data_IF_317022622947
#
_entry.id   IF_317022622947
#
_cell.length_a   1.000
_cell.length_b   1.000
_cell.length_c   1.000
_cell.angle_alpha   90.00
_cell.angle_beta   90.00
_cell.angle_gamma   90.00
#
_symmetry.space_group_name_H-M   'P 1'
#
loop_
_entity.id
_entity.type
_entity.pdbx_description
1 polymer ?
#
# COMPACT_ATOMS: atom_id res chain seq x y z
N UNK A 1 -11.51 -12.87 -0.65
CA UNK A 1 -12.13 -11.60 -1.18
C UNK A 1 -12.00 -10.86 0.04
N UNK A 2 -11.42 -9.74 -0.31
CA UNK A 2 -11.16 -8.67 0.63
C UNK A 2 -12.29 -7.46 0.89
N UNK A 3 -12.98 -7.84 2.39
CA UNK A 3 -14.67 -7.44 2.00
C UNK A 3 -14.53 -5.85 2.82
N UNK A 4 -13.40 -5.42 3.69
CA UNK A 4 -13.51 -4.06 4.15
C UNK A 4 -11.60 -3.67 4.78
N UNK A 5 -11.26 -2.82 4.48
CA UNK A 5 -10.08 -2.06 5.19
C UNK A 5 -10.72 -0.95 5.28
N UNK A 6 -10.12 -0.41 6.70
CA UNK A 6 -10.18 0.88 7.45
C UNK A 6 -8.27 1.79 7.70
N UNK A 7 -8.07 2.64 7.28
CA UNK A 7 -6.27 3.08 7.25
C UNK A 7 -6.75 4.17 8.21
N UNK A 8 -6.31 4.32 9.04
CA UNK A 8 -5.42 5.89 9.58
C UNK A 8 -4.20 6.20 9.54
N UNK A 9 -3.54 7.22 8.98
CA UNK A 9 -2.46 7.25 8.32
C UNK A 9 -1.91 8.68 9.29
N UNK A 10 -0.94 8.87 10.48
CA UNK A 10 -0.36 9.75 10.57
C UNK A 10 0.85 10.22 9.15
N UNK A 11 0.56 11.21 8.73
CA UNK A 11 1.22 12.10 7.61
C UNK A 11 1.87 13.77 8.32
N UNK A 12 1.48 14.37 9.58
CA UNK A 12 1.32 15.11 10.17
C UNK A 12 0.55 16.43 9.31
N UNK A 13 0.87 17.69 9.33
CA UNK A 13 -0.12 18.55 8.73
C UNK A 13 0.63 18.04 6.99
N UNK A 14 -0.04 17.38 6.01
CA UNK A 14 -0.21 16.99 4.84
C UNK A 14 0.26 18.05 4.09
N UNK A 15 1.30 18.15 3.11
CA UNK A 15 1.39 18.92 2.14
C UNK A 15 0.31 18.91 1.34
N UNK A 16 -0.03 17.55 0.16
CA UNK A 16 -1.04 17.80 -0.61
C UNK A 16 -2.01 16.61 -0.13
N UNK A 17 -3.32 16.44 0.74
CA UNK A 17 -3.41 15.62 1.35
C UNK A 17 -4.30 14.35 0.25
N UNK A 18 -4.42 15.37 -1.13
CA UNK A 18 -4.71 14.31 -2.04
C UNK A 18 -3.69 13.00 -2.48
N UNK A 19 -2.49 13.52 -2.72
CA UNK A 19 -1.40 12.77 -2.69
C UNK A 19 -1.32 12.03 -1.62
N UNK A 20 -0.78 12.50 -0.69
CA UNK A 20 -0.89 11.52 0.96
C UNK A 20 -2.04 10.22 0.53
N UNK A 21 -3.18 10.69 0.54
CA UNK A 21 -4.29 9.77 0.42
C UNK A 21 -3.95 8.84 -0.91
N UNK A 22 -3.64 9.31 -2.06
CA UNK A 22 -3.16 7.75 -2.86
C UNK A 22 -1.80 7.11 -2.71
N UNK A 23 -0.90 8.25 -2.35
CA UNK A 23 0.13 7.17 -1.61
C UNK A 23 -0.20 6.11 -0.93
N UNK A 24 -0.82 6.44 0.09
CA UNK A 24 -1.34 5.17 1.04
C UNK A 24 -2.27 4.08 0.40
N UNK A 25 -3.01 4.53 -0.06
CA UNK A 25 -3.53 3.45 -1.34
C UNK A 25 -2.99 2.71 -2.16
N UNK A 26 -1.98 3.58 -3.09
CA UNK A 26 -1.39 2.57 -3.70
C UNK A 26 -0.44 1.68 -2.99
N UNK A 27 0.39 2.27 -1.88
CA UNK A 27 1.45 1.21 -1.08
C UNK A 27 0.57 0.04 -0.46
N UNK A 28 -0.61 0.32 0.02
CA UNK A 28 -1.53 -0.73 1.07
C UNK A 28 -1.71 -1.54 -0.86
N UNK A 29 -2.10 -1.13 -1.53
CA UNK A 29 -2.59 -2.33 -2.65
C UNK A 29 -1.38 -3.19 -2.87
N UNK A 30 0.31 -2.49 -3.07
CA UNK A 30 1.13 -2.89 -3.17
C UNK A 30 1.76 -4.12 -2.27
N UNK A 31 1.23 -4.05 -0.97
CA UNK A 31 1.41 -4.27 0.05
C UNK A 31 0.45 -5.55 -0.06
N UNK A 32 -0.84 -5.53 -0.24
CA UNK A 32 -1.63 -6.57 -0.58
C UNK A 32 -0.86 -7.85 -1.77
N UNK A 33 -0.81 -7.15 -2.79
CA UNK A 33 0.07 -8.00 -3.64
C UNK A 33 0.82 -8.71 -2.84
N UNK A 34 2.00 -8.49 -2.74
CA UNK A 34 3.29 -8.89 -2.20
C UNK A 34 2.66 -10.03 -0.96
N UNK A 35 1.86 -10.03 -0.28
CA UNK A 35 1.48 -11.17 1.23
C UNK A 35 0.54 -12.16 0.70
N UNK A 36 -0.65 -11.41 -0.60
CA UNK A 36 -1.41 -12.61 -0.76
C UNK A 36 -1.25 -12.73 -2.04
N UNK A 37 -0.72 -12.43 -3.29
CA UNK A 37 -0.74 -12.38 -5.08
C UNK A 37 0.24 -13.14 -5.81
N UNK A 38 1.35 -11.93 -5.28
CA UNK A 38 2.71 -12.12 -6.15
C UNK A 38 3.35 -13.18 -5.86
N UNK A 39 3.96 -13.81 -6.63
CA UNK A 39 5.40 -15.00 -6.43
C UNK A 39 6.00 -15.24 -7.07
N UNK A 40 6.94 -14.88 -6.97
CA UNK A 40 7.90 -15.40 -7.81
C UNK A 40 8.92 -17.20 -7.72
N UNK A 41 8.08 -17.63 -9.30
CA UNK A 41 8.71 -18.96 -9.11
C UNK A 41 10.14 -18.92 -9.59
N UNK A 42 10.76 -20.20 -9.52
CA UNK A 42 12.37 -20.33 -9.76
C UNK A 42 12.89 -21.48 -10.22
N UNK A 43 13.46 -22.18 -11.41
CA UNK A 43 13.80 -23.35 -11.28
C UNK A 43 14.56 -23.54 -10.32
N UNK A 44 15.22 -25.04 -10.27
CA UNK A 44 16.32 -25.21 -9.37
C UNK A 44 17.85 -25.09 -10.15
N UNK A 45 17.62 -24.39 -10.99
CA UNK A 45 18.99 -23.95 -11.33
C UNK A 45 18.84 -22.37 -11.98
N UNK A 46 17.84 -21.84 -11.20
CA UNK A 46 17.85 -20.26 -10.78
C UNK A 46 17.07 -19.83 -11.87
N UNK A 47 16.28 -20.27 -13.04
CA UNK A 47 15.58 -19.61 -13.86
C UNK A 47 14.45 -18.82 -13.63
N UNK A 48 14.32 -17.94 -14.01
CA UNK A 48 12.80 -17.19 -13.27
C UNK A 48 11.82 -17.86 -14.63
N UNK A 49 10.65 -18.56 -14.03
CA UNK A 49 9.81 -19.18 -14.78
C UNK A 49 8.60 -17.91 -14.53
N UNK A 50 7.99 -16.98 -13.71
CA UNK A 50 6.93 -15.94 -13.17
C UNK A 50 7.66 -14.82 -14.74
N UNK A 51 7.71 -15.03 -15.62
CA UNK A 51 7.79 -13.62 -16.57
C UNK A 51 6.37 -13.12 -17.24
N UNK A 52 6.36 -11.98 -17.21
CA UNK A 52 5.17 -10.97 -17.04
C UNK A 52 3.45 -11.27 -16.55
N UNK A 53 2.89 -10.49 -16.47
CA UNK A 53 1.67 -10.19 -16.34
C UNK A 53 0.96 -11.29 -16.63
N UNK A 54 1.09 -12.79 -17.48
CA UNK A 54 0.87 -13.44 -17.82
C UNK A 54 0.82 -14.42 -16.60
N UNK A 55 2.26 -14.93 -15.88
CA UNK A 55 2.70 -15.54 -15.16
C UNK A 55 2.75 -14.66 -13.59
N UNK A 56 2.70 -13.44 -13.69
CA UNK A 56 3.14 -12.68 -12.14
C UNK A 56 1.84 -12.00 -12.18
N UNK A 57 1.19 -12.09 -10.77
CA UNK A 57 -0.02 -11.37 -10.93
C UNK A 57 0.11 -10.39 -9.30
N UNK A 58 -0.27 -8.99 -10.18
CA UNK A 58 -0.25 -7.67 -9.62
C UNK A 58 -1.62 -7.90 -9.13
N UNK A 59 -1.89 -6.67 -7.94
CA UNK A 59 -3.84 -7.34 -7.90
C UNK A 59 -4.12 -6.41 -9.23
N UNK A 60 -5.55 -6.53 -9.33
CA UNK A 60 -5.88 -5.99 -10.30
C UNK A 60 -7.51 -4.95 -9.66
N UNK A 61 -8.51 -4.43 -10.10
CA UNK A 61 -9.60 -3.57 -10.09
C UNK A 61 -10.09 -4.68 -9.07
N UNK A 62 -10.67 -5.48 -8.96
CA UNK A 62 -11.32 -6.67 -8.22
C UNK A 62 -10.89 -7.43 -7.16
N UNK A 63 -9.22 -6.89 -6.78
CA UNK A 63 -8.67 -7.41 -5.55
C UNK A 63 -8.64 -6.45 -4.52
N UNK A 64 -8.99 -5.38 -4.44
CA UNK A 64 -8.72 -4.08 -3.69
C UNK A 64 -10.12 -4.20 -2.78
N UNK A 65 -10.04 -4.27 -1.59
CA UNK A 65 -11.28 -4.29 -0.64
C UNK A 65 -12.11 -3.81 -0.97
N UNK A 66 -13.99 -4.57 -0.56
CA UNK A 66 -15.08 -3.43 -1.59
C UNK A 66 -15.17 -2.37 -0.92
N UNK A 67 -15.12 -2.53 0.53
CA UNK A 67 -14.96 -1.22 1.23
C UNK A 67 -13.68 -1.00 2.07
N UNK A 68 -13.10 0.16 1.13
CA UNK A 68 -11.87 0.75 1.47
C UNK A 68 -11.80 2.38 1.81
N UNK A 69 -11.35 2.98 3.26
CA UNK A 69 -11.65 4.15 3.94
C UNK A 69 -10.12 4.22 4.31
N UNK A 70 -9.68 5.34 3.81
CA UNK A 70 -8.90 5.85 4.44
C UNK A 70 -8.88 7.34 4.43
N UNK A 71 -8.32 7.48 5.70
CA UNK A 71 -8.29 8.84 7.00
C UNK A 71 -6.86 9.03 7.77
N UNK A 72 -6.70 10.77 7.19
CA UNK A 72 -5.44 11.26 7.83
C UNK A 72 -5.42 11.51 9.30
N UNK A 73 -4.47 11.46 10.33
CA UNK A 73 -4.45 11.49 11.72
C UNK A 73 -4.70 13.41 11.71
N UNK A 74 -5.95 14.30 12.26
CA UNK A 74 -5.93 15.78 12.39
C UNK A 74 -5.20 15.87 13.75
N UNK A 75 -4.97 16.99 13.32
CA UNK A 75 -4.40 17.55 14.57
C UNK A 75 -2.47 17.21 15.37
N UNK A 76 -2.07 16.90 14.47
CA UNK A 76 -1.08 16.14 13.96
C UNK A 76 0.39 16.75 13.51
N UNK A 77 0.76 17.94 13.82
CA UNK A 77 1.88 18.78 13.43
C UNK A 77 3.15 18.52 13.88
N UNK A 78 4.27 18.04 12.83
CA UNK A 78 5.54 17.62 12.85
C UNK A 78 6.67 18.60 12.78
N UNK A 79 6.70 19.48 14.01
CA UNK A 79 7.64 20.76 13.98
C UNK A 79 9.30 20.12 13.39
N UNK A 80 9.77 19.22 13.17
CA UNK A 80 11.55 19.16 12.62
C UNK A 80 10.98 18.74 10.84
N UNK A 81 9.84 18.96 10.34
CA UNK A 81 9.90 18.95 9.00
C UNK A 81 9.46 19.73 8.46
N UNK A 82 9.46 19.97 6.86
CA UNK A 82 9.25 21.06 6.05
C UNK A 82 7.42 21.06 6.12
N UNK A 83 7.19 22.46 6.57
CA UNK A 83 5.48 22.96 6.79
C UNK A 83 4.95 21.68 7.56
N UNK A 84 5.49 21.37 8.57
CA UNK A 84 4.88 19.98 9.72
C UNK A 84 4.75 18.77 9.14
N UNK A 85 5.18 18.40 8.15
CA UNK A 85 4.44 17.05 7.12
C UNK A 85 5.61 16.05 7.91
N UNK A 86 4.91 14.81 7.36
CA UNK A 86 5.69 13.61 7.27
C UNK A 86 5.95 12.54 5.48
N UNK A 87 6.97 11.80 5.55
CA UNK A 87 6.80 11.25 4.63
C UNK A 87 5.81 9.98 4.27
N UNK A 88 5.03 9.64 3.76
CA UNK A 88 3.99 9.15 2.94
C UNK A 88 4.33 7.69 2.62
N UNK A 89 4.83 7.80 1.55
CA UNK A 89 5.49 6.70 0.64
C UNK A 89 5.45 5.10 0.67
N UNK A 90 6.48 4.64 1.29
CA UNK A 90 6.22 3.28 2.05
C UNK A 90 5.81 3.12 3.28
N UNK A 91 5.57 3.63 4.28
CA UNK A 91 5.04 3.29 5.37
C UNK A 91 3.34 2.27 5.48
N UNK A 92 2.92 3.06 4.55
CA UNK A 92 1.17 2.15 4.25
C UNK A 92 1.36 1.08 3.62
N UNK A 93 2.52 0.80 3.32
CA UNK A 93 2.63 -0.76 2.49
C UNK A 93 2.67 -1.85 3.61
N UNK A 94 2.84 -1.99 4.47
CA UNK A 94 2.82 -2.71 5.63
C UNK A 94 1.77 -3.20 6.08
N UNK A 95 0.74 -1.96 6.16
CA UNK A 95 -0.58 -2.19 6.79
C UNK A 95 -1.24 -3.29 5.71
N UNK A 96 -0.97 -3.52 4.82
CA UNK A 96 -1.77 -4.47 3.81
C UNK A 96 -1.40 -6.34 4.48
N UNK A 97 -0.43 -6.19 5.43
CA UNK A 97 -0.08 -7.78 6.46
C UNK A 97 -1.23 -7.79 7.25
N UNK A 98 -2.52 -6.81 7.68
CA UNK A 98 -3.58 -7.05 8.49
C UNK A 98 -4.82 -8.05 6.97
N UNK A 99 -4.26 -7.98 6.00
CA UNK A 99 -5.38 -8.93 5.13
C UNK A 99 -5.06 -10.43 5.08
N UNK A 100 -3.26 -10.55 5.63
CA UNK A 100 -3.18 -12.00 5.37
C UNK A 100 -3.43 -12.50 7.02
#
# INVERSE_FOLDING_TARGET
>A
KNIRTDIVMDVGTSLNPAIDIGQVEGAFVQGLGLFTMEELRYSPEGNLYTRGPGMYKIPAFGDIPTEFNVSLLRDCPNSKAVYSSKAVGEPPLFLSASVF
#
